data_IF_823359972482
#
_entry.id   IF_823359972482
#
_cell.length_a   1.000
_cell.length_b   1.000
_cell.length_c   1.000
_cell.angle_alpha   90.00
_cell.angle_beta   90.00
_cell.angle_gamma   90.00
#
_symmetry.space_group_name_H-M   'P 1'
#
loop_
_entity.id
_entity.type
_entity.pdbx_description
1 polymer ?
#
# COMPACT_ATOMS: atom_id res chain seq x y z
N UNK A 1 -2.31 -23.93 -5.63
CA UNK A 1 -1.98 -24.96 -5.83
C UNK A 1 -2.18 -25.37 -7.52
N UNK A 2 -1.38 -25.51 -8.62
CA UNK A 2 -1.50 -25.73 -10.37
C UNK A 2 -1.27 -27.44 -10.00
N UNK A 3 -2.65 -28.16 -10.20
CA UNK A 3 -2.89 -29.44 -10.27
C UNK A 3 -3.50 -29.87 -11.73
N UNK A 4 -3.34 -30.57 -12.21
CA UNK A 4 -3.57 -30.75 -13.57
C UNK A 4 -5.07 -31.56 -13.27
N UNK A 5 -6.59 -31.26 -13.67
CA UNK A 5 -7.94 -31.68 -14.06
C UNK A 5 -7.97 -33.04 -14.05
N UNK A 6 -8.76 -33.57 -13.33
CA UNK A 6 -8.94 -35.30 -12.43
C UNK A 6 -7.62 -35.92 -11.57
N UNK A 7 -6.63 -34.72 -10.82
CA UNK A 7 -5.91 -35.34 -10.02
C UNK A 7 -6.34 -34.15 -8.78
N UNK A 8 -6.34 -35.06 -7.11
CA UNK A 8 -6.29 -34.58 -6.16
C UNK A 8 -4.45 -34.22 -5.33
N UNK A 9 -4.55 -32.68 -5.21
CA UNK A 9 -3.39 -32.82 -4.74
C UNK A 9 -3.78 -32.68 -2.98
N UNK A 10 -3.46 -33.48 -1.75
CA UNK A 10 -3.53 -33.53 -0.25
C UNK A 10 -1.89 -32.98 0.05
N UNK A 11 -1.68 -32.06 1.20
CA UNK A 11 -0.66 -31.14 1.75
C UNK A 11 -1.17 -31.57 3.52
N UNK A 12 -0.66 -32.16 4.21
CA UNK A 12 -0.54 -31.99 5.79
C UNK A 12 0.24 -30.09 5.91
N UNK A 13 -1.03 -29.77 7.06
CA UNK A 13 -0.54 -28.50 7.12
C UNK A 13 -1.14 -27.42 6.72
N UNK A 14 -1.08 -26.35 6.23
CA UNK A 14 -1.09 -25.29 6.25
C UNK A 14 -1.04 -24.96 4.40
N UNK A 15 -1.92 -24.32 3.64
CA UNK A 15 -1.93 -24.58 2.23
C UNK A 15 -1.53 -22.88 1.73
N UNK A 16 -2.15 -22.20 1.98
CA UNK A 16 -1.87 -20.36 1.73
C UNK A 16 -1.49 -19.54 3.06
N UNK A 17 -1.02 -18.51 3.24
CA UNK A 17 -0.66 -17.36 3.54
C UNK A 17 -1.41 -17.13 4.42
N UNK A 18 -1.87 -17.16 5.78
CA UNK A 18 -2.95 -15.75 5.92
C UNK A 18 -3.18 -14.64 5.97
N UNK A 19 -3.85 -13.92 4.97
CA UNK A 19 -3.95 -12.17 4.78
C UNK A 19 -5.06 -11.42 5.42
N UNK A 20 -4.77 -10.38 5.78
CA UNK A 20 -5.59 -9.15 6.01
C UNK A 20 -5.28 -7.74 5.25
N UNK A 21 -6.24 -7.02 5.34
CA UNK A 21 -6.28 -5.33 4.55
C UNK A 21 -6.23 -4.37 5.67
N UNK A 22 -5.20 -3.66 5.07
CA UNK A 22 -4.66 -2.44 5.19
C UNK A 22 -5.25 -1.23 4.53
N UNK A 23 -5.82 0.06 5.60
CA UNK A 23 -5.96 1.16 5.03
C UNK A 23 -5.46 2.23 5.67
N UNK A 24 -4.92 3.13 4.93
CA UNK A 24 -3.97 4.30 5.82
C UNK A 24 -5.10 5.40 5.20
N UNK A 25 -4.81 6.11 5.85
CA UNK A 25 -5.59 7.66 5.61
C UNK A 25 -4.83 8.94 6.04
N UNK A 26 -3.98 9.89 5.48
CA UNK A 26 -3.63 10.91 5.50
C UNK A 26 -4.29 12.49 5.34
N UNK A 27 -4.17 13.30 6.37
CA UNK A 27 -5.23 14.71 6.42
C UNK A 27 -3.87 15.24 6.56
N UNK A 28 -4.24 16.54 5.95
CA UNK A 28 -3.46 17.75 6.56
C UNK A 28 -4.15 18.91 5.39
N UNK A 29 -4.08 20.58 5.86
CA UNK A 29 -3.59 21.68 5.39
C UNK A 29 -3.39 21.62 3.58
N UNK A 30 -4.63 21.60 2.69
CA UNK A 30 -4.73 21.51 1.68
C UNK A 30 -4.66 23.18 0.97
N UNK A 31 -5.21 23.38 -0.73
CA UNK A 31 -4.81 24.78 -1.04
C UNK A 31 -4.57 24.94 -2.16
N UNK A 32 -4.10 26.06 -2.86
CA UNK A 32 -3.83 26.52 -3.83
C UNK A 32 -2.79 25.61 -4.34
N UNK A 33 -2.05 25.37 -5.47
CA UNK A 33 -1.07 25.00 -6.02
C UNK A 33 0.10 25.88 -6.13
N UNK A 34 0.13 27.26 -5.65
CA UNK A 34 0.86 28.13 -6.52
C UNK A 34 0.96 28.99 -4.94
N UNK A 35 1.00 28.23 -3.59
CA UNK A 35 1.07 28.33 -2.53
C UNK A 35 1.39 27.35 -1.57
N UNK A 36 2.25 26.06 -1.94
CA UNK A 36 2.69 25.45 -1.36
C UNK A 36 3.23 25.15 0.11
N UNK A 37 3.91 26.34 0.55
CA UNK A 37 4.29 26.34 1.83
C UNK A 37 3.02 27.13 2.47
N UNK A 38 1.59 27.04 2.18
CA UNK A 38 0.59 27.12 3.25
C UNK A 38 -0.13 26.00 3.42
N UNK A 39 0.48 24.53 2.87
CA UNK A 39 0.16 23.44 2.85
C UNK A 39 0.55 22.37 3.08
N UNK A 40 -0.03 21.00 3.14
CA UNK A 40 0.71 19.65 3.08
C UNK A 40 0.68 18.80 1.88
N UNK A 41 1.86 18.75 1.42
CA UNK A 41 2.29 17.68 0.02
C UNK A 41 1.49 16.75 0.38
N UNK A 42 -0.01 15.76 0.36
CA UNK A 42 -0.13 14.75 0.52
C UNK A 42 -0.17 13.54 -0.55
N UNK A 43 0.09 14.28 -1.83
CA UNK A 43 0.19 12.97 -2.65
C UNK A 43 1.63 12.65 -3.01
N UNK A 44 2.71 14.00 -2.63
CA UNK A 44 4.32 13.17 -1.61
C UNK A 44 4.11 12.18 -0.67
N UNK A 45 3.64 12.61 -0.04
CA UNK A 45 3.41 11.86 1.44
C UNK A 45 2.78 10.23 1.05
N UNK A 46 1.46 10.41 0.36
CA UNK A 46 1.15 8.97 0.08
C UNK A 46 2.22 8.27 -1.26
N UNK A 47 3.17 8.42 -1.68
CA UNK A 47 4.08 8.38 -2.76
C UNK A 47 4.81 7.49 -2.02
N UNK A 48 5.48 8.37 -0.95
CA UNK A 48 6.60 7.53 -0.21
C UNK A 48 5.95 6.15 1.00
N UNK A 49 4.63 6.41 1.37
CA UNK A 49 4.30 5.38 1.99
C UNK A 49 3.90 4.31 0.80
N UNK A 50 3.76 4.63 -0.50
CA UNK A 50 3.41 3.32 -1.61
C UNK A 50 4.78 2.94 -1.65
N UNK A 51 5.78 3.49 -1.49
CA UNK A 51 7.53 2.95 -2.09
C UNK A 51 8.32 2.46 -1.09
N UNK A 52 8.13 3.44 0.09
CA UNK A 52 9.14 3.05 0.90
C UNK A 52 8.23 2.14 2.35
N UNK A 53 7.30 1.89 2.56
CA UNK A 53 6.81 1.14 3.27
C UNK A 53 6.79 -0.19 2.73
N UNK A 54 6.65 -0.81 1.71
CA UNK A 54 7.23 -2.29 1.27
C UNK A 54 8.42 -2.39 1.43
N UNK A 55 9.42 -2.02 0.81
CA UNK A 55 10.81 -1.79 1.33
C UNK A 55 11.12 -1.50 2.18
N UNK A 56 11.03 -1.16 3.33
CA UNK A 56 11.45 -1.34 4.74
C UNK A 56 10.56 -2.66 5.33
N UNK A 57 9.45 -2.75 5.27
CA UNK A 57 9.20 -4.10 5.62
C UNK A 57 9.94 -5.26 5.35
N UNK A 58 10.37 -5.58 4.01
CA UNK A 58 11.23 -6.34 3.10
C UNK A 58 12.76 -6.70 4.19
N UNK A 59 13.06 -5.64 4.50
CA UNK A 59 14.17 -5.20 5.24
C UNK A 59 14.10 -5.69 7.17
N UNK A 60 13.20 -5.57 7.66
CA UNK A 60 12.67 -5.85 8.88
C UNK A 60 12.13 -7.03 9.37
N UNK A 61 11.51 -8.12 7.95
CA UNK A 61 11.06 -9.08 8.37
C UNK A 61 12.10 -10.35 8.21
N UNK A 62 12.37 -11.40 8.36
CA UNK A 62 13.01 -12.82 8.48
C UNK A 62 12.78 -13.07 6.87
N UNK A 63 13.82 -13.11 6.04
CA UNK A 63 13.39 -13.41 4.52
C UNK A 63 12.94 -14.95 4.61
N UNK A 64 13.02 -15.85 5.27
CA UNK A 64 11.94 -17.34 5.38
C UNK A 64 10.78 -16.80 6.10
N UNK A 65 10.52 -15.79 6.48
CA UNK A 65 8.92 -15.71 6.78
C UNK A 65 8.34 -15.07 5.51
N UNK A 66 7.64 -16.17 4.83
CA UNK A 66 6.49 -16.13 3.95
C UNK A 66 6.04 -14.73 4.28
N UNK A 67 6.22 -13.16 3.72
CA UNK A 67 5.14 -12.21 3.77
C UNK A 67 5.54 -11.25 2.52
N UNK A 68 4.23 -10.97 2.31
CA UNK A 68 4.23 -10.47 0.99
C UNK A 68 2.91 -8.54 1.40
N UNK A 69 3.82 -7.56 1.17
CA UNK A 69 2.22 -6.16 1.03
C UNK A 69 2.49 -5.84 -0.31
N UNK A 70 1.13 -5.47 -0.75
CA UNK A 70 0.86 -5.35 -1.97
C UNK A 70 -0.21 -3.75 -2.07
N UNK A 71 -0.08 -3.04 -2.22
CA UNK A 71 -1.03 -1.89 -2.70
C UNK A 71 -2.15 -2.40 -3.23
N UNK A 72 -3.22 -2.55 -3.66
CA UNK A 72 -4.66 -2.24 -4.36
C UNK A 72 -4.95 -1.47 -4.57
N UNK A 73 -5.07 0.00 -4.27
CA UNK A 73 -5.37 1.18 -4.18
C UNK A 73 -4.69 2.27 -4.10
N UNK A 74 -4.44 3.80 -4.33
CA UNK A 74 -4.11 4.64 -4.14
C UNK A 74 -5.12 5.70 -4.64
N UNK A 75 -5.47 6.64 -3.52
CA UNK A 75 -6.19 7.88 -3.81
C UNK A 75 -5.98 9.44 -3.16
N UNK A 76 -5.40 10.36 -4.40
CA UNK A 76 -5.07 11.71 -3.48
C UNK A 76 -5.54 12.84 -4.63
N UNK A 77 -6.39 13.93 -4.21
CA UNK A 77 -6.71 14.85 -5.15
C UNK A 77 -7.76 14.46 -5.74
N UNK A 78 -8.25 16.00 -6.65
CA UNK A 78 -9.21 15.49 -8.02
C UNK A 78 -9.18 16.57 -9.11
N UNK A 79 -8.30 18.00 -8.51
CA UNK A 79 -8.30 19.10 -9.22
C UNK A 79 -6.65 19.23 -9.44
N UNK A 80 -6.10 19.41 -10.62
CA UNK A 80 -4.75 19.71 -10.94
C UNK A 80 -4.44 21.04 -10.18
N UNK A 81 -4.92 22.03 -9.75
CA UNK A 81 -4.42 22.72 -9.04
C UNK A 81 -4.58 22.95 -7.68
N UNK A 82 -5.10 22.23 -6.99
CA UNK A 82 -5.49 21.87 -5.92
C UNK A 82 -5.23 20.35 -5.08
N UNK A 83 -3.76 21.07 -3.91
CA UNK A 83 -2.92 20.25 -2.89
C UNK A 83 -4.19 19.75 -2.01
N UNK A 84 -4.80 18.34 -2.14
CA UNK A 84 -5.43 17.40 -1.49
C UNK A 84 -5.46 17.49 0.67
N UNK A 85 -6.81 18.02 0.83
CA UNK A 85 -6.57 17.99 1.96
C UNK A 85 -6.68 16.44 3.18
N UNK A 86 -7.49 15.07 2.11
CA UNK A 86 -7.43 14.03 2.58
C UNK A 86 -7.19 13.06 1.14
N UNK A 87 -6.05 11.93 1.63
CA UNK A 87 -5.57 10.93 0.92
C UNK A 87 -5.81 9.70 1.01
#
# INVERSE_FOLDING_TARGET
>A
PKVDAGRIGLRHGPITSACDSLKISLDGPGGHTARPHLTTDLVTAVAKVATEVPALVGRRVDTRAGLAITWGRIESGHATNVIPQHA
#
